data_IF_819040287623
#
_entry.id   IF_819040287623
#
_cell.length_a   1.000
_cell.length_b   1.000
_cell.length_c   1.000
_cell.angle_alpha   90.00
_cell.angle_beta   90.00
_cell.angle_gamma   90.00
#
_symmetry.space_group_name_H-M   'P 1'
#
loop_
_entity.id
_entity.type
_entity.pdbx_description
1 polymer ?
#
# COMPACT_ATOMS: atom_id res chain seq x y z
N UNK A 1 26.56 -1.62 -8.55
CA UNK A 1 25.02 -2.14 -7.48
C UNK A 1 25.10 -2.43 -5.87
N UNK A 2 26.06 -3.03 -5.38
CA UNK A 2 26.08 -2.86 -3.90
C UNK A 2 26.16 -1.33 -2.95
N UNK A 3 26.96 -0.32 -3.90
CA UNK A 3 26.53 1.01 -3.04
C UNK A 3 26.07 1.81 -2.54
N UNK A 4 24.87 1.76 -3.60
CA UNK A 4 24.08 2.85 -3.37
C UNK A 4 22.57 1.90 -2.53
N UNK A 5 22.45 0.47 -3.02
CA UNK A 5 21.87 -0.61 -2.02
C UNK A 5 22.01 -0.94 -0.96
N UNK A 6 23.02 -0.34 -0.30
CA UNK A 6 23.65 -1.25 1.44
C UNK A 6 21.93 -0.90 2.04
N UNK A 7 22.06 -2.10 2.86
CA UNK A 7 20.94 -2.42 3.76
C UNK A 7 21.71 -1.77 5.41
N UNK A 8 22.88 -1.61 5.61
CA UNK A 8 23.72 -1.22 6.43
C UNK A 8 24.55 0.15 5.78
N UNK A 9 24.55 1.33 6.64
CA UNK A 9 25.48 2.60 6.38
C UNK A 9 25.00 2.78 4.87
N UNK A 10 23.65 3.03 4.88
CA UNK A 10 22.77 3.45 3.53
C UNK A 10 23.24 4.81 3.66
N UNK A 11 23.44 5.38 2.49
CA UNK A 11 23.09 7.27 2.31
C UNK A 11 21.88 7.56 3.07
N UNK A 12 22.24 8.58 3.12
CA UNK A 12 20.82 9.24 3.20
C UNK A 12 19.96 9.68 2.12
N UNK A 13 18.86 9.63 2.48
CA UNK A 13 17.38 10.34 1.65
C UNK A 13 18.01 11.52 1.08
N UNK A 14 17.83 11.76 -0.22
CA UNK A 14 18.36 13.17 -0.35
C UNK A 14 16.82 14.04 -0.01
N UNK A 15 17.10 15.63 -0.38
CA UNK A 15 15.98 16.74 -0.19
C UNK A 15 14.87 16.58 -0.96
N UNK A 16 14.56 15.89 -2.21
CA UNK A 16 13.70 15.29 -3.02
C UNK A 16 12.53 14.74 -2.21
N UNK A 17 13.01 13.77 -0.74
CA UNK A 17 12.11 12.74 -0.20
C UNK A 17 11.06 13.92 1.03
N UNK A 18 11.41 15.19 1.13
CA UNK A 18 10.82 16.02 2.24
C UNK A 18 9.58 16.06 1.17
N UNK A 19 9.58 16.81 -0.03
CA UNK A 19 8.58 16.80 -0.75
C UNK A 19 6.99 15.83 -0.71
N UNK A 20 7.56 14.98 -0.41
CA UNK A 20 6.79 13.66 0.06
C UNK A 20 5.93 13.84 1.57
N UNK A 21 6.07 14.85 2.44
CA UNK A 21 6.17 14.90 3.99
C UNK A 21 5.33 16.22 3.81
N UNK A 22 4.82 16.30 4.92
CA UNK A 22 4.03 17.49 5.47
C UNK A 22 4.77 18.24 6.20
N UNK A 23 5.45 19.77 6.13
CA UNK A 23 5.92 20.41 6.76
C UNK A 23 5.42 19.98 8.50
N UNK A 24 6.65 20.21 9.10
CA UNK A 24 6.31 19.99 10.70
C UNK A 24 5.79 18.43 10.79
N UNK A 25 5.17 17.40 10.06
CA UNK A 25 4.58 16.04 10.44
C UNK A 25 5.60 15.22 9.19
N UNK A 26 6.72 14.60 9.40
CA UNK A 26 7.77 13.84 8.88
C UNK A 26 6.67 12.61 8.21
N UNK A 27 6.40 11.97 7.44
CA UNK A 27 6.23 10.33 7.57
C UNK A 27 7.27 9.88 6.93
N UNK A 28 7.03 8.22 7.42
CA UNK A 28 7.82 7.32 7.25
C UNK A 28 8.81 7.46 6.05
N UNK A 29 8.17 7.79 4.56
CA UNK A 29 8.99 7.63 3.21
C UNK A 29 10.02 8.83 3.60
N UNK A 30 9.10 10.53 3.88
CA UNK A 30 9.56 11.86 4.39
C UNK A 30 11.14 11.85 4.81
N UNK A 31 10.95 11.20 5.88
CA UNK A 31 12.48 11.17 6.81
C UNK A 31 13.86 10.64 6.25
N UNK A 32 14.79 11.97 6.59
CA UNK A 32 15.63 11.71 5.68
C UNK A 32 16.63 10.86 7.41
N UNK A 33 16.79 11.27 8.20
CA UNK A 33 17.85 10.73 9.43
C UNK A 33 17.22 9.52 9.92
N UNK A 34 18.29 8.96 9.33
CA UNK A 34 18.53 6.94 9.12
C UNK A 34 18.22 6.51 10.56
N UNK A 35 18.36 7.04 11.62
CA UNK A 35 18.47 6.81 13.33
C UNK A 35 16.68 6.96 13.43
N UNK A 36 16.06 8.33 13.25
CA UNK A 36 14.64 8.69 13.51
C UNK A 36 14.38 7.53 12.72
N UNK A 37 14.45 7.26 11.31
CA UNK A 37 12.89 6.89 10.21
C UNK A 37 13.66 5.12 10.92
N UNK A 38 14.93 4.61 11.46
CA UNK A 38 14.40 2.78 11.54
C UNK A 38 13.95 3.24 13.05
N UNK A 39 13.73 3.82 13.80
CA UNK A 39 13.22 3.63 15.18
C UNK A 39 11.70 4.14 14.88
N UNK A 40 10.99 4.98 13.80
CA UNK A 40 9.73 4.99 13.29
C UNK A 40 8.71 3.52 12.37
N UNK A 41 10.43 3.18 11.74
CA UNK A 41 10.17 1.77 10.82
C UNK A 41 9.70 0.75 12.09
N UNK A 42 10.21 0.75 12.87
CA UNK A 42 10.63 -0.14 13.94
C UNK A 42 9.27 -0.62 14.66
N UNK A 43 8.48 0.54 15.31
CA UNK A 43 6.96 0.69 15.37
C UNK A 43 6.34 0.46 14.99
N UNK A 44 6.06 0.27 13.46
CA UNK A 44 5.21 -0.08 13.02
C UNK A 44 5.33 -1.87 12.14
N UNK A 45 6.79 -2.07 11.91
CA UNK A 45 7.21 -3.27 11.12
C UNK A 45 6.30 -4.43 11.87
N UNK A 46 6.06 -4.32 13.37
CA UNK A 46 5.07 -5.30 13.74
C UNK A 46 3.84 -5.56 13.20
N UNK A 47 3.00 -4.98 12.50
CA UNK A 47 1.94 -5.08 11.90
C UNK A 47 2.13 -5.61 10.68
N UNK A 48 2.95 -5.52 10.19
CA UNK A 48 3.63 -6.34 8.83
C UNK A 48 4.83 -7.27 8.95
N UNK A 49 4.25 -8.02 9.68
CA UNK A 49 5.04 -9.48 10.31
C UNK A 49 4.05 -10.90 9.15
N UNK A 50 5.26 -11.76 9.20
CA UNK A 50 4.52 -12.38 8.40
C UNK A 50 3.08 -12.81 9.14
N UNK A 51 3.52 -13.09 10.48
CA UNK A 51 2.11 -13.44 11.17
C UNK A 51 1.01 -12.79 11.40
N UNK A 52 1.09 -11.59 11.63
CA UNK A 52 -0.29 -10.47 10.67
C UNK A 52 -0.40 -10.73 9.57
N UNK A 53 0.08 -10.34 8.76
CA UNK A 53 0.22 -10.46 7.40
C UNK A 53 -1.41 -12.15 7.13
N UNK A 54 -0.94 -12.82 7.50
CA UNK A 54 -1.72 -13.82 7.66
C UNK A 54 -3.07 -13.53 8.39
N UNK A 55 -3.29 -12.66 9.13
CA UNK A 55 -4.81 -12.56 9.60
C UNK A 55 -5.34 -11.47 8.61
N UNK A 56 -4.46 -11.27 7.64
CA UNK A 56 -4.90 -10.18 6.69
C UNK A 56 -5.66 -10.66 5.53
N UNK A 57 -5.28 -11.85 5.30
CA UNK A 57 -5.92 -13.18 4.59
C UNK A 57 -7.41 -12.93 4.11
N UNK A 58 -8.02 -13.16 5.09
CA UNK A 58 -9.28 -13.16 4.69
C UNK A 58 -10.06 -11.71 4.49
N UNK A 59 -9.06 -10.63 5.06
CA UNK A 59 -9.27 -8.96 4.46
C UNK A 59 -9.76 -8.92 3.06
N UNK A 60 -8.45 -9.36 2.77
CA UNK A 60 -7.76 -9.04 1.26
C UNK A 60 -8.55 -10.36 0.03
N UNK A 61 -9.13 -11.73 0.94
CA UNK A 61 -10.03 -12.25 -0.01
C UNK A 61 -11.52 -11.85 -0.36
N UNK A 62 -11.88 -11.20 1.01
CA UNK A 62 -13.34 -10.61 0.50
C UNK A 62 -12.85 -9.58 -0.84
N UNK A 63 -12.25 -8.66 -0.76
CA UNK A 63 -11.57 -7.92 -1.92
C UNK A 63 -11.61 -8.45 -3.30
N UNK A 64 -10.66 -9.88 -3.29
CA UNK A 64 -10.47 -10.40 -4.97
C UNK A 64 -12.30 -11.21 -5.11
N UNK A 65 -12.96 -11.65 -3.80
CA UNK A 65 -14.27 -11.77 -4.50
C UNK A 65 -15.09 -10.47 -4.67
N UNK A 66 -15.34 -9.82 -4.53
CA UNK A 66 -15.93 -8.37 -5.36
C UNK A 66 -14.93 -8.06 -7.19
N UNK A 67 -13.52 -8.05 -6.36
CA UNK A 67 -12.66 -8.03 -7.93
C UNK A 67 -13.32 -9.13 -9.35
N UNK A 68 -13.63 -10.38 -8.65
CA UNK A 68 -13.79 -11.09 -9.52
C UNK A 68 -15.31 -11.24 -10.15
N UNK A 69 -16.15 -10.75 -9.32
CA UNK A 69 -17.49 -10.50 -9.43
C UNK A 69 -17.71 -9.57 -10.39
N UNK A 70 -16.88 -8.29 -10.17
CA UNK A 70 -16.93 -7.27 -11.75
C UNK A 70 -16.13 -7.86 -12.49
N UNK A 71 -14.92 -8.28 -12.41
CA UNK A 71 -14.55 -9.03 -14.01
C UNK A 71 -15.93 -9.73 -14.91
N UNK A 72 -16.59 -10.56 -13.83
CA UNK A 72 -17.44 -11.74 -14.65
C UNK A 72 -18.74 -10.62 -15.28
N UNK A 73 -18.62 -9.61 -14.78
CA UNK A 73 -20.06 -8.55 -15.00
C UNK A 73 -19.17 -8.17 -16.43
N UNK A 74 -17.60 -7.39 -16.19
CA UNK A 74 -17.74 -6.63 -17.10
C UNK A 74 -17.62 -7.55 -18.53
N UNK A 75 -16.94 -9.14 -18.14
CA UNK A 75 -17.54 -10.22 -19.56
C UNK A 75 -18.56 -10.40 -20.02
N UNK A 76 -19.91 -10.50 -19.43
CA UNK A 76 -21.19 -10.89 -19.79
C UNK A 76 -21.39 -9.45 -20.30
N UNK A 77 -21.16 -8.14 -19.78
CA UNK A 77 -21.67 -7.31 -20.77
C UNK A 77 -20.83 -6.61 -21.62
N UNK A 78 -20.23 -7.44 -22.22
CA UNK A 78 -19.17 -7.28 -23.40
C UNK A 78 -18.68 -5.96 -23.35
N UNK A 79 -18.63 -5.01 -22.11
CA UNK A 79 -18.39 -3.61 -21.99
C UNK A 79 -16.64 -3.83 -21.75
N UNK A 80 -16.16 -2.78 -22.04
CA UNK A 80 -14.35 -2.25 -21.79
C UNK A 80 -14.31 -1.63 -20.58
N UNK A 81 -12.95 -2.21 -20.20
CA UNK A 81 -12.64 -1.12 -19.02
C UNK A 81 -11.71 -0.95 -18.97
N UNK A 82 -11.40 0.35 -18.46
CA UNK A 82 -10.19 1.11 -18.18
C UNK A 82 -9.48 0.40 -16.96
N UNK A 83 -8.13 -0.18 -17.23
CA UNK A 83 -7.85 -1.39 -16.33
C UNK A 83 -6.62 -0.85 -15.49
N UNK A 84 -6.12 0.39 -16.04
CA UNK A 84 -5.57 1.32 -15.02
C UNK A 84 -5.97 1.67 -13.88
N UNK A 85 -7.54 1.94 -13.77
CA UNK A 85 -8.43 2.43 -12.93
C UNK A 85 -8.83 1.76 -12.11
N UNK A 86 -8.85 0.64 -12.54
CA UNK A 86 -9.70 -0.47 -11.92
C UNK A 86 -8.46 -1.35 -11.22
N UNK A 87 -7.14 -1.19 -11.98
CA UNK A 87 -6.08 -1.65 -10.48
C UNK A 87 -5.81 -0.70 -9.57
N UNK A 88 -6.05 0.93 -9.56
CA UNK A 88 -6.22 1.76 -8.84
C UNK A 88 -7.24 1.48 -7.70
N UNK A 89 -8.50 1.14 -7.77
CA UNK A 89 -9.43 0.97 -6.92
C UNK A 89 -9.10 -0.28 -6.32
N UNK A 90 -8.94 -1.45 -6.89
CA UNK A 90 -8.72 -2.62 -6.48
C UNK A 90 -7.46 -2.29 -4.86
N UNK A 91 -6.16 -1.72 -5.38
CA UNK A 91 -5.01 -1.53 -4.43
C UNK A 91 -5.71 -0.69 -3.16
N UNK A 92 -6.84 0.33 -3.34
CA UNK A 92 -6.83 1.33 -2.64
C UNK A 92 -7.82 0.42 -1.71
N UNK A 93 -8.35 -0.38 -2.27
CA UNK A 93 -9.54 -1.39 -1.24
C UNK A 93 -8.79 -2.29 -0.28
N UNK A 94 -7.54 -2.95 -1.41
CA UNK A 94 -6.80 -4.12 0.27
C UNK A 94 -5.87 -2.68 0.79
N UNK A 95 -5.68 -2.05 0.74
CA UNK A 95 -4.75 -1.08 1.67
C UNK A 95 -5.68 -0.60 2.57
N UNK A 96 -6.94 0.10 2.53
CA UNK A 96 -8.16 0.38 3.46
C UNK A 96 -8.10 -0.79 4.46
N UNK A 97 -8.38 -2.37 3.82
CA UNK A 97 -8.81 -3.57 4.53
C UNK A 97 -7.82 -3.76 5.39
N UNK A 98 -6.61 -3.56 4.91
CA UNK A 98 -5.27 -4.07 6.08
C UNK A 98 -4.40 -3.14 6.87
N UNK A 99 -5.19 -1.61 6.69
CA UNK A 99 -4.21 -0.45 7.13
C UNK A 99 -5.55 -0.08 8.33
N UNK A 100 -6.81 0.02 7.99
CA UNK A 100 -7.66 1.02 8.65
C UNK A 100 -9.24 -0.15 9.12
N UNK A 101 -8.97 -1.45 8.38
CA UNK A 101 -9.93 -2.19 8.40
C UNK A 101 -11.31 -1.40 7.97
N UNK A 102 -11.09 -0.75 6.68
CA UNK A 102 -12.30 0.31 5.89
C UNK A 102 -12.18 -0.15 4.66
N UNK A 103 -12.99 -1.23 4.17
CA UNK A 103 -13.78 -1.38 2.95
C UNK A 103 -14.39 -0.06 2.20
N UNK A 104 -13.61 -0.18 0.82
CA UNK A 104 -13.91 1.09 0.21
C UNK A 104 -14.43 0.35 -1.40
N UNK A 105 -15.62 -0.84 -1.16
CA UNK A 105 -16.20 -1.77 -2.17
C UNK A 105 -16.00 -0.93 -3.63
N UNK A 106 -14.77 -1.79 -4.24
CA UNK A 106 -14.51 -1.43 -5.79
C UNK A 106 -16.27 -1.46 -7.03
N UNK A 107 -17.12 -2.32 -6.33
CA UNK A 107 -18.48 -2.39 -6.91
C UNK A 107 -18.85 -1.16 -6.72
N UNK A 108 -18.59 0.03 -5.96
CA UNK A 108 -18.72 1.50 -5.76
C UNK A 108 -18.35 2.47 -6.88
N UNK A 109 -17.26 1.69 -7.94
CA UNK A 109 -16.91 2.85 -8.57
C UNK A 109 -17.31 2.15 -10.33
N UNK A 110 -17.24 3.25 -10.88
CA UNK A 110 -17.48 2.83 -12.73
C UNK A 110 -17.12 1.91 -13.30
#
# INVERSE_FOLDING_TARGET
>A
MKKLYRVTNAYPKSDYYQLFGVPDAPNLLSIQDERFHSKRKRSVAGLYSVSNLVHYESAVDTTNMILRDKMLQLVQSGATVDFPRLCQYYAFDVIGQITVKLGFPIEHYG
#
